data_IF_163079674825
#
_entry.id   IF_163079674825
#
_cell.length_a   1.000
_cell.length_b   1.000
_cell.length_c   1.000
_cell.angle_alpha   90.00
_cell.angle_beta   90.00
_cell.angle_gamma   90.00
#
_symmetry.space_group_name_H-M   'P 1'
#
loop_
_entity.id
_entity.type
_entity.pdbx_description
1 polymer ?
#
# COMPACT_ATOMS: atom_id res chain seq x y z
N UNK A 1 10.15 -12.56 29.50
CA UNK A 1 10.08 -11.34 28.74
C UNK A 1 10.42 -11.64 27.48
N UNK A 2 10.28 -11.07 26.75
CA UNK A 2 11.06 -11.22 25.30
C UNK A 2 12.22 -10.52 25.62
N UNK A 3 13.61 -10.20 25.16
CA UNK A 3 14.21 -8.66 25.42
C UNK A 3 14.16 -8.16 24.52
N UNK A 4 14.07 -6.48 24.91
CA UNK A 4 14.20 -5.47 24.38
C UNK A 4 14.62 -5.44 23.17
N UNK A 5 14.26 -5.35 21.86
CA UNK A 5 14.58 -5.67 20.67
C UNK A 5 14.75 -3.95 20.09
N UNK A 6 15.97 -3.06 19.92
CA UNK A 6 15.85 -2.08 19.54
C UNK A 6 15.87 -1.93 17.65
N UNK A 7 15.06 -1.63 17.12
CA UNK A 7 15.04 -0.83 15.87
C UNK A 7 14.19 -2.07 15.48
N UNK A 8 13.26 -3.12 16.45
CA UNK A 8 12.45 -3.99 15.47
C UNK A 8 13.01 -5.08 14.31
N UNK A 9 14.64 -5.06 14.48
CA UNK A 9 14.65 -6.21 13.89
C UNK A 9 14.64 -7.52 14.09
N UNK A 10 13.97 -8.45 12.99
CA UNK A 10 13.66 -9.69 12.61
C UNK A 10 12.09 -9.63 13.76
N UNK A 11 11.84 -8.69 13.64
CA UNK A 11 9.62 -8.89 14.91
C UNK A 11 9.09 -8.73 13.54
N UNK A 12 8.08 -9.56 13.47
CA UNK A 12 7.09 -9.30 12.22
C UNK A 12 5.98 -8.23 13.34
N UNK A 13 5.84 -7.26 12.77
CA UNK A 13 4.88 -6.21 13.33
C UNK A 13 3.26 -6.81 12.86
N UNK A 14 3.29 -6.62 11.64
CA UNK A 14 2.03 -7.23 10.89
C UNK A 14 2.45 -7.72 9.64
N UNK A 15 0.81 -8.86 9.35
CA UNK A 15 0.89 -9.45 8.09
C UNK A 15 0.08 -8.08 7.29
N UNK A 16 0.46 -8.53 5.82
CA UNK A 16 0.23 -7.91 4.64
C UNK A 16 0.01 -8.44 3.51
N UNK A 17 -0.57 -7.71 2.42
CA UNK A 17 -1.03 -8.18 1.51
C UNK A 17 -0.75 -6.92 0.24
N UNK A 18 -0.07 -5.86 0.75
CA UNK A 18 0.22 -4.82 -0.25
C UNK A 18 1.03 -4.75 -0.49
N UNK A 19 2.84 -5.37 -0.26
CA UNK A 19 4.29 -5.48 -0.92
C UNK A 19 4.91 -6.74 -0.12
N UNK A 20 4.89 -7.35 -1.34
CA UNK A 20 5.63 -8.73 -0.85
C UNK A 20 7.24 -8.71 -1.25
N UNK A 21 8.28 -7.69 -0.49
CA UNK A 21 9.59 -7.77 -1.08
C UNK A 21 10.31 -9.11 -0.71
N UNK A 22 11.08 -9.63 -1.61
CA UNK A 22 11.85 -11.27 -1.43
C UNK A 22 13.36 -10.65 -0.43
N UNK A 23 13.45 -11.89 0.48
CA UNK A 23 14.38 -11.36 1.58
C UNK A 23 15.61 -11.43 0.76
N UNK A 24 15.94 -11.60 -0.33
CA UNK A 24 17.30 -11.91 -1.27
C UNK A 24 17.07 -10.23 -2.09
N UNK A 25 15.83 -9.92 -2.10
CA UNK A 25 16.26 -8.51 -2.40
C UNK A 25 16.27 -8.25 -4.16
N UNK A 26 15.73 -9.55 -4.53
CA UNK A 26 15.80 -9.91 -5.77
C UNK A 26 14.30 -9.02 -6.94
N UNK A 27 12.96 -9.21 -5.72
CA UNK A 27 11.90 -8.81 -6.64
C UNK A 27 11.29 -7.65 -5.83
N UNK A 28 10.12 -7.16 -5.98
CA UNK A 28 9.67 -5.96 -5.63
C UNK A 28 7.54 -6.43 -5.99
N UNK A 29 7.04 -6.92 -5.33
CA UNK A 29 5.38 -7.20 -6.30
C UNK A 29 4.85 -6.20 -4.46
N UNK A 30 3.82 -5.69 -5.72
CA UNK A 30 2.62 -4.78 -5.49
C UNK A 30 1.28 -5.37 -5.79
N UNK A 31 1.03 -6.12 -4.24
CA UNK A 31 -0.62 -7.03 -4.60
C UNK A 31 -0.42 -8.16 -5.84
N UNK A 32 0.67 -8.94 -5.69
CA UNK A 32 1.15 -9.75 -6.78
C UNK A 32 1.89 -9.43 -8.06
N UNK A 33 1.37 -8.23 -8.08
CA UNK A 33 1.71 -7.54 -9.50
C UNK A 33 3.81 -7.63 -9.51
N UNK A 34 4.21 -7.63 -10.41
CA UNK A 34 5.91 -7.02 -10.34
C UNK A 34 5.94 -6.00 -10.33
N UNK A 35 7.24 -5.16 -9.80
CA UNK A 35 7.09 -3.76 -10.14
C UNK A 35 7.44 -3.17 -11.57
N UNK A 36 8.69 -3.97 -12.07
CA UNK A 36 9.08 -3.84 -13.32
C UNK A 36 7.89 -4.23 -14.64
N UNK A 37 6.77 -4.80 -14.16
CA UNK A 37 5.74 -4.67 -15.29
C UNK A 37 4.62 -3.32 -14.58
N UNK A 38 5.45 -2.52 -14.17
CA UNK A 38 4.03 -1.20 -13.77
C UNK A 38 5.39 -0.67 -13.70
N UNK A 39 6.81 -0.13 -13.74
CA UNK A 39 7.39 0.87 -14.20
C UNK A 39 7.51 1.00 -15.72
N UNK A 40 7.03 2.54 -16.04
CA UNK A 40 6.66 2.91 -17.65
C UNK A 40 5.86 2.26 -18.53
N UNK A 41 4.83 1.70 -17.56
CA UNK A 41 3.49 0.37 -18.34
C UNK A 41 2.46 0.98 -18.03
N UNK A 42 2.06 1.51 -16.67
CA UNK A 42 1.32 2.54 -15.94
C UNK A 42 1.37 3.70 -15.31
N UNK A 43 0.81 4.52 -15.35
CA UNK A 43 0.35 5.69 -14.98
C UNK A 43 0.45 5.76 -13.13
N UNK A 44 0.77 6.62 -12.55
CA UNK A 44 1.38 6.61 -11.27
C UNK A 44 -0.27 6.51 -10.38
N UNK A 45 -0.90 7.04 -10.90
CA UNK A 45 -2.56 7.29 -10.50
C UNK A 45 -3.34 5.55 -10.23
N UNK A 46 -2.77 4.90 -11.40
CA UNK A 46 -3.14 3.35 -11.62
C UNK A 46 -2.52 2.33 -10.84
N UNK A 47 -0.82 3.25 -10.27
CA UNK A 47 -0.42 1.99 -9.32
C UNK A 47 -0.99 2.27 -7.89
N UNK A 48 -1.08 3.72 -7.81
CA UNK A 48 -1.88 3.89 -6.30
C UNK A 48 -3.22 3.55 -6.06
N UNK A 49 -4.38 3.22 -7.14
CA UNK A 49 -5.45 2.77 -7.24
C UNK A 49 -4.79 1.20 -6.74
N UNK A 50 -4.02 0.01 -7.40
CA UNK A 50 -3.35 -0.91 -7.27
C UNK A 50 -3.21 -1.02 -5.78
N UNK A 51 -2.59 0.05 -5.26
CA UNK A 51 -2.01 0.13 -3.42
C UNK A 51 -2.84 -0.14 -2.59
N UNK A 52 -3.57 0.98 -2.93
CA UNK A 52 -4.79 1.41 -2.02
C UNK A 52 -5.89 0.62 -1.91
N UNK A 53 -6.88 0.65 -3.28
CA UNK A 53 -7.57 -0.04 -3.82
C UNK A 53 -7.51 -1.44 -3.80
N UNK A 54 -6.69 -1.94 -4.65
CA UNK A 54 -6.05 -3.64 -4.36
C UNK A 54 -6.57 -3.41 -5.82
N UNK A 55 -6.91 -2.91 -6.82
CA UNK A 55 -7.03 -3.52 -8.13
C UNK A 55 -6.73 -1.83 -8.84
N UNK A 56 -6.65 -1.91 -10.14
CA UNK A 56 -6.16 -0.95 -11.25
C UNK A 56 -7.76 0.02 -11.47
N UNK A 57 -8.03 1.13 -11.72
CA UNK A 57 -9.08 1.65 -12.00
C UNK A 57 -9.49 2.98 -11.92
N UNK A 58 -9.98 3.70 -11.71
CA UNK A 58 -10.64 5.11 -11.34
C UNK A 58 -10.65 4.83 -9.65
N UNK A 59 -10.05 5.77 -9.04
CA UNK A 59 -10.28 5.81 -7.48
C UNK A 59 -11.68 6.00 -7.18
N UNK A 60 -11.77 5.99 -5.65
CA UNK A 60 -13.43 6.04 -5.44
C UNK A 60 -13.81 7.63 -5.56
N UNK A 61 -15.18 7.60 -6.11
CA UNK A 61 -15.37 8.69 -6.64
C UNK A 61 -15.73 9.70 -5.13
N UNK A 62 -15.60 10.93 -5.24
CA UNK A 62 -15.68 12.30 -4.01
C UNK A 62 -16.49 11.37 -3.29
N UNK A 63 -16.22 11.87 -1.78
CA UNK A 63 -17.47 10.96 -0.79
C UNK A 63 -18.68 12.91 -0.98
N UNK A 64 -19.95 12.21 -1.07
CA UNK A 64 -20.95 12.90 -1.21
C UNK A 64 -20.97 14.23 0.19
N UNK A 65 -20.87 15.63 -0.45
CA UNK A 65 -21.04 16.96 0.72
C UNK A 65 -21.26 16.24 2.13
N UNK A 66 -21.03 16.12 3.47
CA UNK A 66 -21.28 16.18 4.08
C UNK A 66 -21.68 18.18 4.92
N UNK A 67 -22.74 17.92 5.77
CA UNK A 67 -23.22 19.28 6.17
C UNK A 67 -22.63 19.25 7.94
N UNK A 68 -21.66 20.57 7.81
CA UNK A 68 -20.72 20.36 9.56
C UNK A 68 -21.96 21.35 9.74
N UNK A 69 -21.94 21.02 11.06
CA UNK A 69 -23.07 21.67 11.84
C UNK A 69 -21.78 23.08 12.68
N UNK A 70 -22.72 24.31 11.83
CA UNK A 70 -21.42 25.45 12.33
C UNK A 70 -22.30 26.31 13.52
N UNK A 71 -21.72 26.19 14.46
CA UNK A 71 -22.41 26.90 15.68
C UNK A 71 -21.91 28.35 15.52
N UNK A 72 -22.28 29.54 16.04
CA UNK A 72 -22.05 30.93 15.49
C UNK A 72 -21.85 31.27 17.00
#
# INVERSE_FOLDING_TARGET
MSDFKPGLEGVIAFETEIAEPDKAGGALRYRGVNIEDLIGHVSFGNVWALLVDGKFGPGLPPAEPFPVPVHS
#
